data_IF_210800565142
#
_entry.id   IF_210800565142
#
_cell.length_a   1.000
_cell.length_b   1.000
_cell.length_c   1.000
_cell.angle_alpha   90.00
_cell.angle_beta   90.00
_cell.angle_gamma   90.00
#
_symmetry.space_group_name_H-M   'P 1'
#
loop_
_entity.id
_entity.type
_entity.pdbx_description
1 polymer ?
#
# COMPACT_ATOMS: atom_id res chain seq x y z
N UNK A 1 7.11 25.45 -3.07
CA UNK A 1 6.42 26.24 -3.61
C UNK A 1 4.52 25.40 -3.60
N UNK A 2 4.20 24.56 -3.91
CA UNK A 2 3.08 24.12 -4.35
C UNK A 2 2.56 23.88 -2.60
N UNK A 3 3.55 23.19 -2.00
CA UNK A 3 3.04 23.35 0.07
C UNK A 3 2.50 24.46 0.39
N UNK A 4 2.82 25.26 0.04
CA UNK A 4 2.07 26.55 0.49
C UNK A 4 0.90 27.38 -0.29
N UNK A 5 0.46 26.47 -1.01
CA UNK A 5 -0.73 27.09 -1.90
C UNK A 5 -1.83 26.14 -0.92
N UNK A 6 -3.19 26.60 -0.23
CA UNK A 6 -3.99 26.17 0.04
C UNK A 6 -5.61 26.14 -0.53
N UNK A 7 -6.08 24.85 -0.43
CA UNK A 7 -7.27 24.71 -1.19
C UNK A 7 -8.20 24.37 -0.11
N UNK A 8 -9.55 25.71 -0.23
CA UNK A 8 -10.88 24.85 0.71
C UNK A 8 -11.45 24.25 0.11
N UNK A 9 -11.82 23.17 1.28
CA UNK A 9 -12.97 22.40 1.07
C UNK A 9 -14.00 22.30 1.60
N UNK A 10 -14.96 22.23 1.39
CA UNK A 10 -16.37 22.10 2.39
C UNK A 10 -16.35 20.86 2.97
N UNK A 11 -17.10 20.84 3.80
CA UNK A 11 -17.60 19.71 4.79
C UNK A 11 -18.00 18.57 3.68
N UNK A 12 -18.68 18.40 2.19
CA UNK A 12 -18.48 17.61 1.92
C UNK A 12 -17.45 17.00 0.49
N UNK A 13 -16.52 17.88 0.98
CA UNK A 13 -14.85 17.51 -0.02
C UNK A 13 -15.16 18.87 -1.41
N UNK A 14 -15.97 19.62 -2.05
CA UNK A 14 -16.00 20.06 -3.14
C UNK A 14 -14.88 21.27 -2.42
N UNK A 15 -14.37 21.54 -3.82
CA UNK A 15 -13.64 22.94 -4.19
C UNK A 15 -14.51 23.41 -4.51
N UNK A 16 -14.44 25.02 -3.65
CA UNK A 16 -15.48 25.79 -4.12
C UNK A 16 -14.85 26.97 -5.14
N UNK A 17 -14.81 26.42 -6.34
CA UNK A 17 -14.36 27.17 -7.57
C UNK A 17 -14.97 26.61 -8.52
N UNK A 18 -15.39 28.30 -9.73
CA UNK A 18 -16.25 27.65 -10.75
C UNK A 18 -15.76 26.48 -11.49
N UNK A 19 -14.21 25.96 -11.52
CA UNK A 19 -13.99 25.20 -12.29
C UNK A 19 -12.78 24.06 -11.48
N UNK A 20 -13.61 24.03 -10.27
CA UNK A 20 -12.94 23.00 -8.94
C UNK A 20 -13.04 21.28 -9.87
N UNK A 21 -11.82 21.00 -9.80
CA UNK A 21 -11.91 19.31 -10.26
C UNK A 21 -12.54 18.64 -9.07
N UNK A 22 -13.00 17.59 -9.68
CA UNK A 22 -13.56 16.21 -8.71
C UNK A 22 -12.87 15.81 -8.14
N UNK A 23 -12.97 15.95 -6.92
CA UNK A 23 -12.23 15.23 -6.01
C UNK A 23 -12.73 14.28 -4.71
N UNK A 24 -13.94 14.90 -4.77
CA UNK A 24 -15.02 14.01 -3.76
C UNK A 24 -14.22 12.69 -3.47
N UNK A 25 -14.75 11.85 -4.29
CA UNK A 25 -14.29 10.92 -4.05
C UNK A 25 -13.37 10.20 -3.64
N UNK A 26 -12.09 10.82 -4.17
CA UNK A 26 -10.68 10.79 -3.30
C UNK A 26 -10.55 10.85 -2.40
N UNK A 27 -11.10 12.27 -2.17
CA UNK A 27 -11.20 12.42 -0.43
C UNK A 27 -12.32 11.58 0.31
N UNK A 28 -12.65 11.21 0.29
CA UNK A 28 -13.66 10.35 0.75
C UNK A 28 -13.16 8.90 0.93
N UNK A 29 -12.48 8.45 0.24
CA UNK A 29 -11.79 7.44 -0.24
C UNK A 29 -10.32 7.22 1.24
N UNK A 30 -10.00 8.19 0.67
CA UNK A 30 -8.59 8.70 2.22
C UNK A 30 -8.91 9.34 3.06
N UNK A 31 -9.97 9.73 3.63
CA UNK A 31 -10.23 10.80 4.73
C UNK A 31 -11.31 10.12 5.47
N UNK A 32 -12.08 9.05 4.65
CA UNK A 32 -13.35 9.17 5.38
C UNK A 32 -14.51 10.10 5.06
N UNK A 33 -16.23 9.96 5.96
CA UNK A 33 -17.05 11.15 5.89
C UNK A 33 -16.28 12.36 5.97
N UNK A 34 -16.90 12.94 5.53
CA UNK A 34 -16.43 14.99 6.03
C UNK A 34 -17.45 14.96 6.67
N UNK A 35 -17.28 16.25 7.68
CA UNK A 35 -17.70 16.91 8.15
C UNK A 35 -17.80 18.27 8.86
N UNK A 36 -16.52 18.93 8.34
CA UNK A 36 -16.30 20.53 8.51
C UNK A 36 -15.94 21.18 7.50
N UNK A 37 -15.84 22.55 7.25
CA UNK A 37 -15.20 23.22 6.10
C UNK A 37 -13.97 23.28 6.60
N UNK A 38 -12.81 22.87 5.59
CA UNK A 38 -11.33 22.76 5.71
C UNK A 38 -10.24 23.30 4.75
N UNK A 39 -9.06 23.17 5.33
CA UNK A 39 -8.07 23.57 3.85
C UNK A 39 -7.10 22.55 4.24
N UNK A 40 -6.65 22.53 3.07
CA UNK A 40 -5.59 21.47 2.59
C UNK A 40 -4.57 22.15 1.78
N UNK A 41 -2.99 21.29 1.79
CA UNK A 41 -2.65 21.92 0.73
C UNK A 41 -2.66 21.44 -0.52
N UNK A 42 -2.52 22.11 -1.75
CA UNK A 42 -2.64 21.54 -3.09
C UNK A 42 -1.58 20.11 -3.39
N UNK A 43 -0.62 20.28 -2.58
CA UNK A 43 -0.06 19.25 -2.80
C UNK A 43 -0.37 18.14 -2.28
N UNK A 44 -1.46 18.27 -1.42
CA UNK A 44 -1.81 16.99 -0.52
C UNK A 44 -3.17 16.86 -1.48
N UNK A 45 -4.15 17.56 -1.64
CA UNK A 45 -4.91 17.33 -2.12
C UNK A 45 -4.96 16.44 -3.74
N UNK A 46 -3.49 16.83 -4.19
CA UNK A 46 -3.21 16.54 -5.55
C UNK A 46 -2.59 14.71 -5.38
N UNK A 47 -2.14 14.32 -4.14
CA UNK A 47 -1.70 13.10 -3.42
C UNK A 47 -2.76 12.02 -3.05
N UNK A 48 -4.26 12.94 -2.69
CA UNK A 48 -5.38 11.80 -2.38
C UNK A 48 -5.76 11.22 -4.29
N UNK A 49 -5.39 12.86 -5.22
CA UNK A 49 -6.52 12.28 -6.42
C UNK A 49 -5.55 11.10 -7.43
N UNK A 50 -4.49 11.42 -6.92
CA UNK A 50 -3.54 10.99 -7.75
C UNK A 50 -3.63 9.09 -7.31
N UNK A 51 -3.63 9.25 -5.91
CA UNK A 51 -3.65 7.78 -5.74
C UNK A 51 -4.89 6.90 -5.46
N UNK A 52 -6.02 7.72 -5.65
CA UNK A 52 -7.34 7.24 -5.93
C UNK A 52 -7.58 6.99 -7.37
N UNK A 53 -6.66 7.54 -8.63
CA UNK A 53 -6.77 7.09 -9.78
C UNK A 53 -5.84 5.75 -10.16
N UNK A 54 -4.95 5.60 -9.16
CA UNK A 54 -3.91 4.75 -9.21
C UNK A 54 -4.84 3.41 -8.72
N UNK A 55 -5.16 3.65 -7.49
CA UNK A 55 -6.41 2.70 -7.01
C UNK A 55 -7.39 2.33 -8.30
N UNK A 56 -8.09 3.31 -8.79
CA UNK A 56 -9.09 2.30 -9.90
C UNK A 56 -8.29 1.63 -10.86
N UNK A 57 -7.11 2.23 -11.98
CA UNK A 57 -6.88 1.65 -12.96
C UNK A 57 -5.78 0.38 -12.38
N UNK A 58 -5.32 0.59 -11.39
CA UNK A 58 -4.21 -0.44 -11.14
C UNK A 58 -3.30 -0.43 -11.46
N UNK A 59 -2.00 -0.84 -11.19
CA UNK A 59 -1.11 -0.82 -11.39
C UNK A 59 -0.34 -2.34 -12.05
N UNK A 60 -0.34 -2.97 -13.01
CA UNK A 60 0.37 -3.62 -14.02
C UNK A 60 1.86 -4.16 -13.25
N UNK A 61 1.84 -5.32 -12.82
CA UNK A 61 2.79 -5.95 -12.10
C UNK A 61 2.98 -7.05 -12.50
N UNK A 62 4.22 -7.32 -13.99
CA UNK A 62 4.53 -8.57 -14.47
C UNK A 62 4.73 -9.97 -13.73
N UNK A 63 5.31 -9.38 -12.70
CA UNK A 63 5.70 -10.52 -11.77
C UNK A 63 4.72 -11.04 -11.38
N UNK A 64 3.31 -10.43 -11.27
CA UNK A 64 2.25 -11.26 -10.50
C UNK A 64 0.74 -11.88 -11.85
N UNK A 65 1.80 -11.66 -12.96
CA UNK A 65 0.51 -11.32 -14.56
C UNK A 65 -0.53 -10.86 -13.54
N UNK A 66 -0.63 -9.56 -13.13
CA UNK A 66 -2.09 -8.76 -12.94
C UNK A 66 -1.54 -7.15 -12.37
N UNK A 67 -2.61 -6.76 -12.25
CA UNK A 67 -2.42 -5.59 -11.41
C UNK A 67 -2.84 -5.70 -9.82
N UNK A 68 -2.07 -4.58 -9.42
CA UNK A 68 -2.12 -4.36 -7.92
C UNK A 68 -2.92 -2.68 -7.88
N UNK A 69 -3.73 -2.76 -6.80
CA UNK A 69 -4.47 -1.73 -6.31
C UNK A 69 -4.10 -1.18 -4.81
N UNK A 70 -3.37 -0.34 -5.00
CA UNK A 70 -3.16 0.70 -3.42
C UNK A 70 -3.99 1.22 -3.41
N UNK A 71 -4.18 0.87 -1.96
CA UNK A 71 -4.36 2.17 -1.14
C UNK A 71 -4.19 3.53 -0.60
N UNK A 72 -4.54 4.59 -0.62
CA UNK A 72 -3.68 5.44 0.03
C UNK A 72 -3.40 5.20 1.57
N UNK A 73 -2.03 6.08 1.15
CA UNK A 73 -1.41 5.43 2.40
C UNK A 73 -0.23 3.96 2.40
N UNK A 74 -0.80 3.65 1.85
CA UNK A 74 -0.19 2.39 1.09
C UNK A 74 1.47 2.44 0.06
N UNK A 75 2.41 1.74 0.47
CA UNK A 75 3.12 1.72 -0.62
C UNK A 75 3.10 0.93 -1.77
N UNK A 76 3.57 1.83 -2.82
CA UNK A 76 2.86 1.48 -3.82
C UNK A 76 3.70 1.04 -5.04
N UNK A 77 3.81 -0.10 -5.69
CA UNK A 77 4.92 -0.95 -6.57
C UNK A 77 4.93 -0.29 -7.97
N UNK A 78 4.75 1.24 -7.53
CA UNK A 78 5.21 2.13 -9.22
C UNK A 78 6.71 1.76 -9.43
N UNK A 79 7.33 1.82 -8.05
CA UNK A 79 9.24 1.50 -8.68
C UNK A 79 9.11 0.05 -8.23
N UNK A 80 9.43 -1.27 -9.40
CA UNK A 80 9.26 -2.27 -9.78
C UNK A 80 10.79 -2.98 -9.50
N UNK A 81 12.05 -2.19 -8.76
CA UNK A 81 13.04 -2.91 -8.66
C UNK A 81 13.12 -3.70 -7.18
N UNK A 82 12.47 -3.83 -6.06
CA UNK A 82 12.44 -4.81 -5.18
C UNK A 82 11.61 -5.50 -5.56
N UNK A 83 10.64 -5.72 -5.98
CA UNK A 83 9.77 -6.56 -6.46
C UNK A 83 10.18 -7.72 -7.68
N UNK A 84 11.33 -7.13 -8.74
CA UNK A 84 12.02 -7.92 -9.71
C UNK A 84 13.48 -8.68 -8.82
N UNK A 85 13.64 -7.95 -7.46
CA UNK A 85 14.58 -8.73 -7.15
C UNK A 85 14.14 -9.63 -6.64
N UNK A 86 12.83 -9.82 -5.82
CA UNK A 86 12.25 -11.10 -5.03
C UNK A 86 11.53 -11.98 -6.29
N UNK A 87 11.14 -11.60 -7.18
CA UNK A 87 10.90 -12.37 -8.53
C UNK A 87 11.97 -13.40 -9.23
N UNK A 88 13.35 -12.93 -8.59
CA UNK A 88 14.23 -13.28 -9.57
C UNK A 88 15.58 -13.58 -8.65
N UNK A 89 15.49 -13.69 -7.11
CA UNK A 89 16.55 -14.32 -5.79
C UNK A 89 15.92 -15.71 -5.99
N UNK A 90 16.70 -16.78 -5.41
CA UNK A 90 16.85 -17.80 -5.71
C UNK A 90 15.86 -18.38 -4.49
N UNK A 91 15.47 -18.95 -5.02
CA UNK A 91 14.26 -19.87 -3.64
C UNK A 91 14.93 -21.00 -2.45
N UNK A 92 14.76 -21.10 -1.34
CA UNK A 92 15.27 -22.30 -0.98
C UNK A 92 14.57 -23.39 -1.17
N UNK A 93 15.82 -24.42 -1.74
CA UNK A 93 15.23 -25.64 -2.06
C UNK A 93 13.83 -26.56 -1.35
N UNK A 94 12.98 -26.64 -1.51
CA UNK A 94 11.82 -27.42 -1.05
C UNK A 94 10.66 -26.29 -0.26
N UNK A 95 10.57 -24.72 -0.47
CA UNK A 95 10.25 -23.99 0.23
C UNK A 95 8.81 -23.79 0.08
N UNK A 96 7.98 -24.39 1.16
CA UNK A 96 6.57 -24.12 0.75
C UNK A 96 5.91 -23.35 1.46
N UNK A 97 6.75 -22.59 2.46
CA UNK A 97 5.72 -21.41 3.65
C UNK A 97 7.11 -20.22 3.35
N UNK A 98 6.47 -18.59 3.05
CA UNK A 98 7.27 -17.90 3.57
C UNK A 98 6.39 -16.73 3.92
N UNK A 99 7.26 -16.23 4.78
CA UNK A 99 6.74 -14.65 5.76
C UNK A 99 7.01 -13.45 4.96
N UNK A 100 5.99 -12.32 4.48
CA UNK A 100 6.13 -11.42 4.01
C UNK A 100 5.93 -10.23 4.74
N UNK A 101 6.69 -9.71 5.52
CA UNK A 101 6.92 -8.72 6.74
C UNK A 101 6.55 -7.13 6.37
N UNK A 102 5.69 -6.53 6.90
CA UNK A 102 5.15 -5.30 6.32
C UNK A 102 5.04 -5.18 4.46
N UNK A 103 3.66 -6.31 4.47
CA UNK A 103 3.56 -6.46 3.32
C UNK A 103 2.80 -5.53 2.61
N UNK A 104 2.36 -4.43 2.77
CA UNK A 104 1.84 -3.11 2.45
C UNK A 104 0.55 -3.29 1.42
N UNK A 105 0.73 -3.44 0.28
CA UNK A 105 -0.34 -3.81 -0.83
C UNK A 105 -0.26 -5.05 -1.35
N UNK A 106 0.72 -6.30 -0.87
CA UNK A 106 0.25 -7.30 -0.66
C UNK A 106 1.23 -8.23 -1.62
N UNK A 107 1.89 -7.42 -2.42
CA UNK A 107 2.62 -7.36 -3.96
C UNK A 107 3.78 -8.94 -3.53
N UNK A 108 4.91 -8.26 -2.49
CA UNK A 108 5.54 -9.84 -2.30
C UNK A 108 5.28 -11.10 -2.04
N UNK A 109 4.17 -10.89 -1.33
CA UNK A 109 3.19 -12.27 -0.63
C UNK A 109 2.92 -12.78 -2.03
N UNK A 110 2.26 -11.57 -3.16
CA UNK A 110 1.79 -12.09 -4.40
C UNK A 110 3.03 -13.01 -5.01
N UNK A 111 4.24 -11.85 -5.33
CA UNK A 111 5.40 -12.56 -5.78
C UNK A 111 5.47 -14.01 -5.85
N UNK A 112 5.85 -14.19 -4.35
CA UNK A 112 5.97 -14.92 -3.45
C UNK A 112 5.36 -16.91 -4.00
N UNK A 113 3.85 -16.66 -4.11
CA UNK A 113 2.63 -17.40 -4.29
C UNK A 113 3.04 -18.11 -6.29
N UNK A 114 3.07 -17.33 -6.70
CA UNK A 114 3.25 -16.65 -8.67
C UNK A 114 4.66 -18.00 -8.58
N UNK A 115 5.77 -17.85 -7.99
CA UNK A 115 7.18 -18.62 -7.71
C UNK A 115 6.51 -19.62 -7.25
N UNK A 116 5.72 -20.18 -6.92
CA UNK A 116 5.40 -21.71 -6.35
C UNK A 116 5.44 -22.05 -5.21
N UNK A 117 5.47 -20.74 -3.86
CA UNK A 117 5.37 -21.11 -2.72
C UNK A 117 4.11 -21.14 -2.17
N UNK A 118 3.86 -22.06 -1.72
CA UNK A 118 2.01 -22.91 -1.72
C UNK A 118 1.36 -22.20 -0.29
N UNK A 119 2.05 -21.38 0.81
CA UNK A 119 1.64 -20.68 1.47
C UNK A 119 2.86 -19.22 2.06
N UNK A 120 2.19 -18.13 2.04
CA UNK A 120 2.68 -17.15 2.10
C UNK A 120 1.73 -16.24 3.46
N UNK A 121 2.41 -16.05 4.55
CA UNK A 121 1.78 -15.39 5.67
C UNK A 121 2.11 -13.83 5.41
N UNK A 122 1.48 -13.22 5.31
CA UNK A 122 1.81 -11.56 4.88
C UNK A 122 1.32 -10.83 6.20
N UNK A 123 1.95 -10.16 6.63
CA UNK A 123 1.64 -9.42 7.87
C UNK A 123 2.24 -7.68 7.95
N UNK A 124 1.25 -7.49 8.74
CA UNK A 124 1.42 -5.30 8.68
C UNK A 124 0.56 -5.26 9.96
N UNK A 125 1.43 -3.79 10.45
CA UNK A 125 0.34 -3.41 11.53
C UNK A 125 -1.10 -2.64 11.08
N UNK A 126 -0.69 -2.01 10.13
CA UNK A 126 -1.91 -0.41 9.41
C UNK A 126 -2.66 -1.69 8.82
N UNK A 127 -3.68 -1.74 9.58
CA UNK A 127 -5.09 -2.19 8.75
C UNK A 127 -5.84 -1.46 7.73
N UNK A 128 -5.26 -0.49 7.22
CA UNK A 128 -5.43 -0.51 5.64
C UNK A 128 -3.72 -1.00 4.90
N UNK A 129 -2.81 -1.22 5.31
CA UNK A 129 -2.42 -2.05 4.49
C UNK A 129 -2.87 -3.70 4.43
N UNK A 130 -3.43 -4.13 5.67
CA UNK A 130 -3.91 -5.25 6.13
C UNK A 130 -4.89 -5.38 5.06
N UNK A 131 -6.03 -4.53 4.79
CA UNK A 131 -7.32 -4.32 3.77
C UNK A 131 -6.68 -4.24 2.58
N UNK A 132 -5.64 -3.95 1.85
CA UNK A 132 -5.08 -3.39 0.69
C UNK A 132 -4.59 -4.88 0.25
N UNK A 133 -3.90 -5.63 0.95
CA UNK A 133 -3.27 -6.62 1.19
C UNK A 133 -3.94 -7.78 0.52
N UNK A 134 -5.29 -7.97 1.43
CA UNK A 134 -6.14 -8.93 1.37
C UNK A 134 -7.13 -8.70 -0.09
N UNK A 135 -7.33 -8.00 -0.06
CA UNK A 135 -8.04 -6.95 -1.53
C UNK A 135 -7.35 -7.75 -2.99
N UNK A 136 -6.29 -7.33 -2.87
CA UNK A 136 -4.82 -7.43 -4.04
C UNK A 136 -4.92 -8.85 -4.43
N UNK A 137 -5.31 -9.72 -2.89
CA UNK A 137 -4.96 -11.15 -2.58
C UNK A 137 -6.16 -11.92 -3.60
N UNK A 138 -7.51 -11.23 -3.17
CA UNK A 138 -8.62 -11.66 -4.13
C UNK A 138 -8.59 -11.32 -5.31
N UNK A 139 -8.33 -10.13 -5.79
CA UNK A 139 -8.21 -9.95 -6.83
C UNK A 139 -7.46 -10.30 -8.02
N UNK A 140 -6.00 -11.06 -7.54
CA UNK A 140 -5.31 -11.76 -8.38
C UNK A 140 -5.68 -13.61 -7.85
N UNK A 141 -6.75 -13.55 -7.11
CA UNK A 141 -6.84 -15.27 -7.08
C UNK A 141 -6.16 -16.24 -6.09
N UNK A 142 -5.89 -15.30 -5.05
CA UNK A 142 -4.30 -16.34 -4.35
C UNK A 142 -4.99 -16.21 -2.80
N UNK A 143 -5.94 -16.08 -2.79
CA UNK A 143 -6.50 -15.93 -1.27
C UNK A 143 -6.32 -17.34 -0.42
N UNK A 144 -6.29 -18.16 -0.93
CA UNK A 144 -6.08 -19.67 -0.78
C UNK A 144 -4.62 -19.84 -0.42
N UNK A 145 -3.38 -19.22 -0.51
CA UNK A 145 -2.18 -19.13 -0.64
C UNK A 145 -1.64 -18.08 -0.03
N UNK A 146 -2.67 -16.68 0.46
CA UNK A 146 -1.62 -15.88 0.89
C UNK A 146 -2.90 -15.34 2.44
N UNK A 147 -2.43 -15.98 3.63
CA UNK A 147 -2.97 -14.95 4.58
C UNK A 147 -2.40 -13.58 5.20
N UNK A 148 -3.34 -12.70 5.37
CA UNK A 148 -3.18 -11.76 5.79
C UNK A 148 -3.84 -11.58 6.99
N UNK A 149 -2.84 -10.89 7.75
CA UNK A 149 -2.90 -11.34 9.30
C UNK A 149 -2.08 -9.99 10.19
N UNK A 150 -2.79 -9.19 11.28
CA UNK A 150 -1.91 -8.15 11.69
C UNK A 150 -1.35 -8.65 12.75
N UNK A 151 0.38 -7.92 12.56
CA UNK A 151 0.82 -8.54 14.02
C UNK A 151 2.44 -7.37 13.63
N UNK A 152 2.93 -7.39 15.03
CA UNK A 152 4.18 -6.25 15.28
C UNK A 152 5.24 -7.25 14.10
N UNK A 153 5.58 -7.09 13.45
CA UNK A 153 6.85 -7.75 12.82
C UNK A 153 6.45 -9.04 12.01
N UNK A 154 6.77 -10.03 13.07
CA UNK A 154 6.64 -11.42 12.76
C UNK A 154 5.37 -12.30 13.29
N UNK A 155 4.81 -13.03 12.45
CA UNK A 155 3.88 -13.86 12.97
C UNK A 155 4.05 -15.06 13.72
N UNK A 156 3.56 -15.86 14.42
CA UNK A 156 3.89 -17.16 15.17
C UNK A 156 3.91 -18.02 14.28
N UNK A 157 5.45 -18.39 15.04
CA UNK A 157 6.44 -19.91 14.57
C UNK A 157 7.38 -19.26 13.52
N UNK A 158 7.92 -20.20 12.61
CA UNK A 158 9.01 -19.60 11.38
C UNK A 158 8.79 -20.32 10.12
N UNK A 159 9.56 -19.64 9.50
CA UNK A 159 9.27 -20.17 7.68
C UNK A 159 10.32 -20.13 7.08
N UNK A 160 10.98 -20.82 6.19
CA UNK A 160 12.34 -21.02 5.42
C UNK A 160 12.46 -19.90 5.08
N UNK A 161 12.01 -19.06 4.49
CA UNK A 161 12.05 -17.94 3.77
C UNK A 161 11.02 -16.48 4.20
N UNK A 162 12.06 -15.35 4.53
CA UNK A 162 10.93 -14.24 5.00
C UNK A 162 11.67 -13.05 3.95
N UNK A 163 10.52 -12.58 3.46
CA UNK A 163 10.60 -11.19 2.60
C UNK A 163 10.52 -10.33 3.35
N UNK A 164 10.72 -8.40 3.56
CA UNK A 164 10.38 -7.71 4.03
C UNK A 164 11.34 -6.60 3.13
N UNK A 165 10.13 -5.63 2.90
CA UNK A 165 10.15 -4.21 2.37
C UNK A 165 10.31 -3.26 3.31
N UNK A 166 11.23 -2.91 4.21
CA UNK A 166 10.85 -2.10 5.62
C UNK A 166 10.82 -0.71 4.85
N UNK A 167 10.09 0.45 6.01
CA UNK A 167 10.13 1.42 5.58
C UNK A 167 11.82 1.83 6.06
N UNK A 168 12.77 2.65 5.35
CA UNK A 168 13.66 2.95 4.99
C UNK A 168 14.43 4.94 5.14
N UNK A 169 13.71 5.27 5.42
CA UNK A 169 13.85 6.89 5.74
C UNK A 169 13.92 6.96 7.31
N UNK A 170 14.70 7.67 8.39
CA UNK A 170 14.80 7.92 9.81
C UNK A 170 14.18 9.21 9.93
N UNK A 171 12.75 9.09 9.62
CA UNK A 171 12.01 10.57 10.09
C UNK A 171 10.74 10.38 10.56
N UNK A 172 10.44 10.82 11.61
CA UNK A 172 8.61 11.19 11.84
C UNK A 172 7.86 11.60 10.66
N UNK A 173 6.64 10.96 10.43
CA UNK A 173 5.77 11.20 9.65
C UNK A 173 4.94 11.96 10.48
N UNK A 174 4.58 13.28 9.16
CA UNK A 174 3.97 14.01 9.27
C UNK A 174 2.23 13.91 8.44
N UNK A 175 2.12 12.80 7.53
CA UNK A 175 1.22 12.31 7.20
C UNK A 175 1.05 11.21 6.61
N UNK A 176 -0.13 10.19 6.82
CA UNK A 176 -0.86 9.22 6.46
C UNK A 176 0.53 8.44 5.69
N UNK A 177 0.46 9.25 4.17
CA UNK A 177 1.01 8.45 3.31
C UNK A 177 2.98 8.07 3.79
N UNK A 178 3.47 9.25 4.82
CA UNK A 178 4.89 8.92 5.03
C UNK A 178 4.91 7.76 5.60
N UNK A 179 3.73 7.40 6.35
CA UNK A 179 4.18 5.93 7.57
C UNK A 179 4.97 5.07 6.84
N UNK A 180 4.17 5.08 5.04
CA UNK A 180 4.59 3.73 4.22
C UNK A 180 6.55 4.05 3.15
N UNK A 181 6.61 5.03 4.09
CA UNK A 181 8.62 5.17 4.01
C UNK A 181 9.43 5.53 5.03
N UNK A 182 8.66 6.50 6.11
CA UNK A 182 9.25 6.67 6.87
C UNK A 182 9.29 5.53 8.03
N UNK A 183 10.59 5.37 8.79
CA UNK A 183 10.87 4.88 10.02
C UNK A 183 11.12 5.71 11.54
N UNK A 184 9.93 5.71 12.12
CA UNK A 184 10.35 6.71 12.83
C UNK A 184 10.84 6.03 14.36
N UNK A 185 11.06 4.88 14.53
CA UNK A 185 11.76 4.26 15.57
C UNK A 185 13.36 3.66 15.21
N UNK A 186 13.56 3.68 13.99
CA UNK A 186 15.15 3.53 12.97
C UNK A 186 15.59 2.10 13.84
N UNK A 187 14.14 1.18 13.74
CA UNK A 187 14.21 -0.16 13.82
C UNK A 187 14.80 -0.72 12.98
#
# INVERSE_FOLDING_TARGET
ILGRLLVPLTADYRVPLRRGQEVVAACLEALGPGGEDSVIALRGLLALVSAHEWRKKGIPVPAVEGRIYPHFGVFSPVRGEYVELVAKAPLPAGCELAFDIGTGSGILAAVLVRRGIRRVVATDQDSRALKCAAENARNLGLTAAIEVIEADLFPDGRAPLVVCNPPWVPAQPSSPVEYAVYDPDSR
#
